data_IF_632665344528
#
_entry.id   IF_632665344528
#
_cell.length_a   1.000
_cell.length_b   1.000
_cell.length_c   1.000
_cell.angle_alpha   90.00
_cell.angle_beta   90.00
_cell.angle_gamma   90.00
#
_symmetry.space_group_name_H-M   'P 1'
#
loop_
_entity.id
_entity.type
_entity.pdbx_description
1 polymer ?
#
# COMPACT_ATOMS: atom_id res chain seq x y z
N UNK A 1 23.28 0.72 17.19
CA UNK A 1 22.13 0.32 16.50
C UNK A 1 22.41 -0.76 15.35
N UNK A 2 21.93 -1.84 15.13
CA UNK A 2 22.45 -3.17 14.11
C UNK A 2 21.36 -2.28 12.84
N UNK A 3 22.01 -1.77 11.77
CA UNK A 3 21.57 -1.27 10.81
C UNK A 3 21.13 -2.37 9.96
N UNK A 4 19.48 -2.46 9.99
CA UNK A 4 18.46 -3.33 9.17
C UNK A 4 18.46 -2.98 7.90
N UNK A 5 19.37 -2.89 7.11
CA UNK A 5 18.84 -2.37 5.65
C UNK A 5 18.73 -4.08 5.37
N UNK A 6 17.35 -3.79 4.50
CA UNK A 6 17.30 -5.25 3.77
C UNK A 6 18.43 -5.75 2.79
N UNK A 7 18.19 -6.77 2.81
CA UNK A 7 19.74 -7.84 1.85
C UNK A 7 18.90 -7.48 0.53
N UNK A 8 20.49 -8.01 -0.44
CA UNK A 8 19.81 -7.67 -1.45
C UNK A 8 18.57 -8.74 -2.36
N UNK A 9 18.64 -10.11 -1.64
CA UNK A 9 18.14 -10.93 -1.70
C UNK A 9 16.36 -10.47 -1.46
N UNK A 10 16.36 -9.87 -0.27
CA UNK A 10 14.78 -9.36 0.11
C UNK A 10 14.74 -7.56 -0.87
N UNK A 11 15.85 -7.14 -0.74
CA UNK A 11 14.72 -6.17 -1.99
C UNK A 11 14.75 -6.87 -3.16
N UNK A 12 15.20 -7.77 -4.25
CA UNK A 12 14.26 -8.48 -5.25
C UNK A 12 13.48 -9.19 -4.88
N UNK A 13 13.10 -9.50 -4.16
CA UNK A 13 11.59 -9.92 -3.58
C UNK A 13 10.78 -9.27 -3.21
N UNK A 14 10.96 -8.30 -2.56
CA UNK A 14 10.08 -6.80 -2.37
C UNK A 14 9.60 -6.31 -3.30
N UNK A 15 10.52 -6.39 -4.70
CA UNK A 15 10.51 -5.81 -5.83
C UNK A 15 9.34 -6.38 -6.27
N UNK A 16 10.00 -7.71 -6.83
CA UNK A 16 8.75 -9.27 -7.75
C UNK A 16 6.99 -9.20 -6.88
N UNK A 17 7.18 -8.60 -5.54
CA UNK A 17 6.20 -9.07 -4.60
C UNK A 17 5.15 -7.31 -5.11
N UNK A 18 5.91 -6.61 -5.47
CA UNK A 18 5.10 -5.49 -5.28
C UNK A 18 4.93 -5.23 -6.48
N UNK A 19 5.41 -5.63 -7.41
CA UNK A 19 4.73 -6.21 -8.70
C UNK A 19 3.68 -6.94 -8.61
N UNK A 20 3.40 -8.01 -8.39
CA UNK A 20 2.25 -8.74 -8.18
C UNK A 20 1.48 -8.59 -7.55
N UNK A 21 1.45 -7.77 -6.32
CA UNK A 21 0.26 -6.56 -5.66
C UNK A 21 -0.09 -5.60 -6.58
N UNK A 22 0.17 -5.10 -7.22
CA UNK A 22 0.00 -3.58 -8.09
C UNK A 22 0.71 -4.09 -9.53
N UNK A 23 -0.29 -4.97 -10.56
CA UNK A 23 0.95 -4.97 -12.36
C UNK A 23 0.29 -3.96 -12.01
N UNK A 24 1.53 -3.41 -13.47
CA UNK A 24 1.34 -2.35 -14.72
C UNK A 24 -0.13 -2.62 -15.61
N UNK A 25 -0.98 -1.44 -15.50
CA UNK A 25 -2.03 -1.53 -16.56
C UNK A 25 -2.07 -0.68 -17.79
N UNK A 26 -1.98 -1.27 -18.67
CA UNK A 26 -1.87 -0.73 -19.93
C UNK A 26 -3.12 0.38 -20.20
N UNK A 27 -4.37 -0.08 -19.84
CA UNK A 27 -5.80 0.24 -19.68
C UNK A 27 -6.16 1.49 -18.71
N UNK A 28 -5.27 1.48 -17.99
CA UNK A 28 -5.26 2.98 -16.98
C UNK A 28 -4.00 4.08 -17.61
N UNK A 29 -3.22 3.18 -17.83
CA UNK A 29 -1.96 4.48 -18.56
C UNK A 29 -1.01 4.09 -17.13
N UNK A 30 -0.72 3.22 -16.42
CA UNK A 30 -0.07 3.54 -15.29
C UNK A 30 0.84 2.44 -15.24
N UNK A 31 2.06 2.56 -14.73
CA UNK A 31 3.11 1.50 -14.52
C UNK A 31 2.83 0.47 -13.02
N UNK A 32 3.16 -0.59 -13.17
CA UNK A 32 2.89 -1.75 -11.44
C UNK A 32 3.58 -0.99 -10.48
N UNK A 33 4.04 -1.46 -9.58
CA UNK A 33 4.25 -0.84 -8.28
C UNK A 33 6.00 -1.26 -8.18
N UNK A 34 6.30 -2.37 -9.04
CA UNK A 34 7.70 -2.13 -9.20
C UNK A 34 8.06 -1.73 -10.52
N UNK A 35 8.06 -0.65 -10.82
CA UNK A 35 9.11 0.54 -11.23
C UNK A 35 9.66 1.49 -10.81
N UNK A 36 10.67 1.46 -11.49
CA UNK A 36 11.98 2.25 -10.60
C UNK A 36 11.61 2.96 -9.41
N UNK A 37 11.26 4.40 -10.31
CA UNK A 37 10.50 5.23 -9.17
C UNK A 37 9.41 5.02 -8.42
N UNK A 38 9.01 4.18 -8.27
CA UNK A 38 7.78 3.47 -7.51
C UNK A 38 8.43 2.85 -6.67
N UNK A 39 9.11 1.89 -6.90
CA UNK A 39 9.51 0.92 -6.11
C UNK A 39 11.40 1.58 -5.16
N UNK A 40 11.61 2.78 -5.45
CA UNK A 40 12.93 3.57 -5.36
C UNK A 40 12.09 4.10 -3.80
N UNK A 41 10.86 4.48 -4.17
CA UNK A 41 10.12 5.28 -3.39
C UNK A 41 9.95 4.51 -1.92
N UNK A 42 9.46 3.44 -2.69
CA UNK A 42 8.71 1.99 -1.27
C UNK A 42 10.49 1.93 -0.06
N UNK A 43 11.03 1.56 -0.87
CA UNK A 43 12.87 1.66 -0.11
C UNK A 43 12.70 2.54 0.75
N UNK A 44 12.59 4.11 0.33
CA UNK A 44 12.75 4.98 1.01
C UNK A 44 11.66 5.52 2.46
N UNK A 45 10.83 4.70 1.94
CA UNK A 45 9.60 4.85 2.57
C UNK A 45 9.37 3.60 3.88
N UNK A 46 10.01 3.04 4.12
CA UNK A 46 10.20 1.68 5.34
C UNK A 46 9.83 2.15 6.41
N UNK A 47 10.85 3.26 7.15
CA UNK A 47 10.80 3.85 8.09
C UNK A 47 10.14 2.71 9.61
N UNK A 48 9.61 3.28 10.09
CA UNK A 48 8.89 2.66 11.45
C UNK A 48 8.38 0.82 11.24
N UNK A 49 8.17 0.79 9.82
CA UNK A 49 7.46 -0.72 9.60
C UNK A 49 8.59 -1.75 8.63
N UNK A 50 9.84 -1.03 9.12
CA UNK A 50 10.94 -1.88 8.22
C UNK A 50 11.17 -3.22 9.09
N UNK A 51 11.11 -3.69 10.29
CA UNK A 51 11.01 -5.21 10.99
C UNK A 51 10.08 -5.89 10.40
N UNK A 52 8.97 -4.85 10.48
CA UNK A 52 7.65 -5.92 10.17
C UNK A 52 8.02 -6.28 8.47
N UNK A 53 8.18 -5.79 8.48
CA UNK A 53 8.80 -5.82 6.39
C UNK A 53 10.03 -7.12 6.15
N UNK A 54 10.73 -7.36 7.09
CA UNK A 54 11.81 -7.67 7.34
C UNK A 54 11.33 -9.17 7.68
N UNK A 55 10.42 -8.90 8.37
CA UNK A 55 9.67 -10.64 8.64
C UNK A 55 8.41 -11.05 7.39
N UNK A 56 8.09 -9.92 7.02
CA UNK A 56 6.90 -10.42 5.99
C UNK A 56 8.04 -11.22 5.42
N UNK A 57 8.80 -10.58 4.64
CA UNK A 57 9.29 -11.11 3.57
C UNK A 57 10.70 -12.56 3.89
N UNK A 58 11.35 -12.74 5.32
CA UNK A 58 11.50 -13.73 5.60
C UNK A 58 10.39 -14.97 5.59
N UNK A 59 9.05 -14.66 5.82
CA UNK A 59 7.96 -15.74 5.76
C UNK A 59 7.32 -15.72 4.24
N UNK A 60 7.71 -14.74 2.96
CA UNK A 60 7.28 -14.78 1.87
C UNK A 60 8.60 -15.84 1.30
N UNK A 61 10.18 -15.82 1.62
CA UNK A 61 10.85 -16.07 1.07
C UNK A 61 10.61 -18.25 2.11
N UNK A 62 10.32 -18.23 3.22
CA UNK A 62 10.21 -19.73 3.56
C UNK A 62 8.88 -21.00 2.45
N UNK A 63 7.91 -19.79 2.38
CA UNK A 63 7.08 -20.35 1.21
C UNK A 63 7.33 -20.69 -0.06
N UNK A 64 8.43 -19.74 -0.47
CA UNK A 64 9.10 -19.99 -1.80
C UNK A 64 10.10 -20.89 -1.98
N UNK A 65 10.03 -21.46 -1.03
CA UNK A 65 11.60 -22.28 -0.61
C UNK A 65 12.76 -21.62 -0.91
N UNK A 66 12.98 -20.36 -0.92
CA UNK A 66 14.00 -19.46 -1.40
C UNK A 66 13.40 -18.39 -1.57
N UNK A 67 14.62 -17.68 -2.63
CA UNK A 67 13.72 -16.16 -3.14
C UNK A 67 12.70 -16.36 -3.94
N UNK A 68 11.91 -15.13 -3.62
CA UNK A 68 11.01 -15.26 -4.19
C UNK A 68 11.04 -14.64 -5.57
N UNK A 69 11.71 -14.15 -5.79
CA UNK A 69 12.12 -13.32 -7.18
C UNK A 69 12.60 -13.87 -8.13
N UNK A 70 13.00 -15.19 -7.90
CA UNK A 70 13.74 -16.52 -8.71
C UNK A 70 11.93 -17.69 -9.44
N UNK A 71 11.22 -17.36 -8.96
CA UNK A 71 10.05 -17.89 -9.23
C UNK A 71 9.85 -17.96 -10.40
N UNK A 72 9.52 -18.87 -11.35
CA UNK A 72 8.34 -19.05 -12.25
C UNK A 72 6.80 -18.00 -12.00
N UNK A 73 5.86 -17.73 -13.23
CA UNK A 73 4.68 -16.79 -13.23
C UNK A 73 3.65 -17.92 -12.41
N UNK A 74 3.59 -19.13 -12.46
CA UNK A 74 2.75 -19.87 -11.59
C UNK A 74 3.08 -20.34 -10.61
N UNK A 75 4.03 -20.40 -10.11
CA UNK A 75 4.67 -21.30 -8.55
C UNK A 75 4.84 -19.41 -8.08
N UNK A 76 5.04 -18.57 -8.24
CA UNK A 76 4.88 -17.41 -7.74
C UNK A 76 3.78 -16.65 -6.90
N UNK A 77 2.27 -16.96 -8.19
CA UNK A 77 1.40 -16.45 -7.82
C UNK A 77 0.43 -17.87 -7.15
N UNK A 78 0.81 -18.53 -6.54
CA UNK A 78 0.50 -19.51 -5.59
C UNK A 78 1.12 -19.26 -4.40
N UNK A 79 2.12 -18.86 -4.49
CA UNK A 79 3.50 -18.38 -3.19
C UNK A 79 2.68 -16.89 -2.46
N UNK A 80 2.52 -16.11 -3.62
CA UNK A 80 1.83 -14.97 -2.97
C UNK A 80 0.12 -15.09 -2.19
N UNK A 81 -0.49 -15.94 -3.49
CA UNK A 81 -2.41 -16.70 -2.67
C UNK A 81 -1.80 -17.09 -1.11
N UNK A 82 -0.94 -18.02 -1.07
CA UNK A 82 -0.68 -19.03 0.13
C UNK A 82 -0.17 -17.73 1.24
N UNK A 83 0.96 -16.49 0.85
CA UNK A 83 1.13 -15.53 1.30
C UNK A 83 0.36 -14.70 2.01
N UNK A 84 -0.91 -13.99 1.58
CA UNK A 84 -1.83 -13.85 1.76
C UNK A 84 -3.26 -14.54 2.61
N UNK A 85 -2.97 -15.86 2.56
CA UNK A 85 -3.91 -15.97 3.54
C UNK A 85 -2.95 -16.34 5.15
N UNK A 86 -2.11 -16.25 5.02
CA UNK A 86 -1.38 -16.20 6.06
C UNK A 86 -2.22 -14.95 7.17
N UNK A 87 -2.02 -13.58 6.44
CA UNK A 87 -1.97 -12.46 6.84
C UNK A 87 -0.62 -11.78 7.94
N UNK A 88 -1.48 -11.37 8.39
CA UNK A 88 -0.47 -10.66 10.38
C UNK A 88 -0.26 -9.04 10.06
N UNK A 89 0.19 -9.09 11.17
CA UNK A 89 0.67 -7.33 10.86
C UNK A 89 1.93 -7.05 9.74
N UNK A 90 2.97 -8.30 10.03
CA UNK A 90 3.83 -8.14 8.81
C UNK A 90 3.31 -7.57 7.13
N UNK A 91 2.23 -8.55 7.23
CA UNK A 91 2.14 -8.52 5.49
C UNK A 91 1.30 -6.99 5.62
N UNK A 92 0.76 -6.91 6.60
CA UNK A 92 -0.23 -5.37 6.56
C UNK A 92 0.40 -4.32 6.24
N UNK A 93 1.89 -4.49 7.11
CA UNK A 93 3.01 -3.18 7.05
C UNK A 93 3.28 -3.48 5.60
N UNK A 94 3.52 -4.40 4.90
CA UNK A 94 4.30 -4.59 3.67
C UNK A 94 2.94 -3.79 2.47
N UNK A 95 2.08 -4.43 2.83
CA UNK A 95 1.08 -3.95 1.53
C UNK A 95 0.87 -2.34 1.90
N UNK A 96 0.97 -1.74 3.20
CA UNK A 96 0.12 -1.07 3.15
C UNK A 96 2.03 0.25 2.78
N UNK A 97 2.77 -0.45 3.13
CA UNK A 97 3.83 1.04 2.45
C UNK A 97 4.22 0.57 0.61
N UNK A 98 3.63 -0.86 -0.02
CA UNK A 98 3.82 -0.17 -1.30
C UNK A 98 2.33 0.16 -2.05
N UNK A 99 1.05 -0.07 -1.00
CA UNK A 99 0.31 1.05 -1.83
C UNK A 99 0.13 2.65 -1.17
N UNK A 100 1.07 2.89 -0.63
CA UNK A 100 1.41 4.25 0.00
C UNK A 100 1.89 5.29 -1.17
N UNK A 101 3.28 4.48 -1.46
CA UNK A 101 3.94 4.62 -2.39
C UNK A 101 3.79 5.14 -4.03
N UNK A 102 2.98 3.69 -4.07
CA UNK A 102 1.97 3.60 -5.71
C UNK A 102 1.05 4.80 -5.42
N UNK A 103 0.44 4.80 -4.67
CA UNK A 103 -0.91 5.93 -4.95
C UNK A 103 -0.19 7.46 -4.83
N UNK A 104 0.78 7.60 -4.41
CA UNK A 104 1.10 8.68 -4.17
C UNK A 104 1.76 9.86 -5.81
N UNK A 105 2.34 8.18 -6.66
CA UNK A 105 2.86 8.74 -7.68
C UNK A 105 2.15 9.33 -8.45
N UNK A 106 2.54 10.57 -8.96
CA UNK A 106 2.38 11.42 -9.90
C UNK A 106 1.53 10.72 -10.87
N UNK A 107 2.45 10.32 -11.65
CA UNK A 107 1.46 9.48 -12.79
C UNK A 107 -0.19 8.66 -12.52
N UNK A 108 0.43 7.89 -10.94
CA UNK A 108 -1.15 6.86 -10.68
C UNK A 108 -2.35 7.90 -10.29
N UNK A 109 -1.43 9.27 -9.89
CA UNK A 109 -2.98 10.02 -9.50
C UNK A 109 -3.54 10.88 -10.21
N UNK A 110 -2.69 11.16 -11.24
CA UNK A 110 -3.41 11.47 -12.76
C UNK A 110 -3.94 10.66 -13.34
N UNK A 111 -3.81 9.69 -13.77
CA UNK A 111 -4.75 8.17 -13.87
C UNK A 111 -6.12 7.96 -13.18
N UNK A 112 -5.99 8.72 -11.94
CA UNK A 112 -7.46 8.93 -10.90
C UNK A 112 -8.25 10.19 -11.00
N UNK A 113 -7.53 11.19 -12.18
CA UNK A 113 -8.31 12.58 -12.12
C UNK A 113 -8.24 13.36 -11.35
N UNK A 114 -7.02 12.94 -9.78
CA UNK A 114 -6.49 13.65 -9.06
C UNK A 114 -5.17 14.76 -9.75
N UNK A 115 -5.43 16.10 -8.84
CA UNK A 115 -4.01 17.16 -9.66
C UNK A 115 -2.42 16.28 -8.11
N UNK A 116 -1.58 16.03 -8.91
CA UNK A 116 -0.55 15.78 -8.17
C UNK A 116 0.08 16.88 -7.34
N UNK A 117 -0.21 17.31 -6.62
CA UNK A 117 0.30 18.87 -5.96
C UNK A 117 0.01 18.91 -4.42
N UNK A 118 0.65 19.48 -3.67
CA UNK A 118 0.64 19.94 -2.16
C UNK A 118 -0.72 21.08 -2.32
N UNK A 119 -1.73 20.61 -0.82
CA UNK A 119 -2.76 21.41 -1.00
C UNK A 119 -2.63 22.59 -0.84
N UNK A 120 -1.58 23.07 -0.29
CA UNK A 120 -1.07 24.29 0.22
C UNK A 120 0.12 25.05 -0.98
N UNK A 121 -0.22 25.93 -1.37
CA UNK A 121 -0.93 27.72 -0.93
C UNK A 121 -2.06 27.45 -1.96
N UNK A 122 -2.65 26.89 -2.87
CA UNK A 122 -3.66 26.93 -3.38
C UNK A 122 -5.00 26.06 -3.03
N UNK A 123 -5.11 25.33 -1.61
CA UNK A 123 -5.89 24.29 -1.77
C UNK A 123 -6.48 23.41 -2.67
N UNK A 124 -7.74 22.72 -2.18
CA UNK A 124 -8.45 22.04 -3.31
C UNK A 124 -9.99 22.64 -2.65
N UNK A 125 -10.47 23.04 -3.66
CA UNK A 125 -11.89 22.93 -3.97
C UNK A 125 -13.23 21.50 -3.29
N UNK A 126 -13.46 21.92 -2.40
CA UNK A 126 -14.29 20.52 -1.60
C UNK A 126 -15.80 20.49 -1.93
N UNK A 127 -16.76 20.19 -2.44
CA UNK A 127 -18.06 20.06 -2.94
C UNK A 127 -18.89 20.10 -1.56
N UNK A 128 -19.60 20.65 -1.26
CA UNK A 128 -20.58 20.90 0.13
C UNK A 128 -20.94 19.06 0.17
N UNK A 129 -21.41 18.59 0.99
CA UNK A 129 -21.93 17.28 1.27
C UNK A 129 -23.76 18.20 1.63
N UNK A 130 -24.29 16.80 0.82
CA UNK A 130 -26.09 17.04 1.25
C UNK A 130 -26.25 16.99 3.19
N UNK A 131 -26.36 18.02 3.64
CA UNK A 131 -26.46 18.51 5.00
C UNK A 131 -28.22 17.69 5.11
N UNK A 132 -28.81 17.42 4.44
CA UNK A 132 -30.12 16.84 4.40
C UNK A 132 -30.44 15.46 5.06
N UNK A 133 -29.22 15.14 4.71
CA UNK A 133 -28.60 13.34 5.12
C UNK A 133 -28.68 13.28 6.72
N UNK A 134 -28.63 14.64 7.20
CA UNK A 134 -28.60 14.72 8.56
C UNK A 134 -29.97 14.85 8.99
N UNK A 135 -30.90 14.96 8.37
CA UNK A 135 -32.58 15.57 9.24
C UNK A 135 -32.87 13.97 9.72
N UNK A 136 -32.97 12.53 9.81
CA UNK A 136 -32.94 11.92 10.18
C UNK A 136 -32.30 11.77 11.30
N UNK A 137 -31.60 12.43 11.66
CA UNK A 137 -30.70 11.80 12.84
C UNK A 137 -31.32 13.35 13.83
N UNK A 138 -31.13 14.50 13.17
CA UNK A 138 -32.02 15.59 13.86
C UNK A 138 -33.24 15.28 14.63
N UNK A 139 -33.65 14.58 13.75
CA UNK A 139 -35.20 14.10 14.21
C UNK A 139 -34.88 13.24 15.10
N UNK A 140 -34.34 12.37 15.59
CA UNK A 140 -34.16 11.73 16.73
C UNK A 140 -34.77 12.72 18.47
N UNK A 141 -34.94 12.05 19.27
CA UNK A 141 -35.04 12.45 20.39
C UNK A 141 -33.53 12.31 20.76
N UNK A 142 -33.19 12.95 22.03
CA UNK A 142 -32.37 13.44 22.70
C UNK A 142 -32.09 12.18 23.69
N UNK A 143 -30.37 11.57 23.06
CA UNK A 143 -30.16 10.38 23.66
C UNK A 143 -28.48 10.48 25.09
N UNK A 144 -28.42 11.80 25.34
CA UNK A 144 -27.94 11.90 26.49
C UNK A 144 -28.63 12.57 27.75
N UNK A 145 -28.08 12.27 28.47
CA UNK A 145 -28.33 12.39 29.90
C UNK A 145 -28.34 14.22 30.42
N UNK A 146 -29.60 14.83 30.72
CA UNK A 146 -29.50 16.06 30.87
C UNK A 146 -28.57 16.03 32.43
N UNK A 147 -27.36 16.95 32.53
CA UNK A 147 -27.08 17.51 33.42
C UNK A 147 -27.23 18.38 34.66
N UNK A 148 -28.03 18.04 35.72
CA UNK A 148 -28.38 19.04 36.39
C UNK A 148 -27.44 20.17 37.23
#
# INVERSE_FOLDING_TARGET
MPNHDLTAEQVRDLRALAGAIIPPSATYGVPGADDEKIFSDILRSLGRDRDDICRALAHLARLAGGAFADLGPERSAQVAVNFREVGGTPLAALVRVVLLCYYRDDRVMRSLGQEPRPPFPKGHVVEQGDWSLLDPVRARPRMYRSVD
#
